data_IF_859317005901
#
_entry.id   IF_859317005901
#
_cell.length_a   1.000
_cell.length_b   1.000
_cell.length_c   1.000
_cell.angle_alpha   90.00
_cell.angle_beta   90.00
_cell.angle_gamma   90.00
#
_symmetry.space_group_name_H-M   'P 1'
#
loop_
_entity.id
_entity.type
_entity.pdbx_description
1 polymer ?
#
# COMPACT_ATOMS: atom_id res chain seq x y z
N UNK A 1 2.10 9.17 -5.08
CA UNK A 1 0.55 8.56 -5.84
C UNK A 1 0.84 8.79 -7.30
N UNK A 2 0.19 8.30 -7.76
CA UNK A 2 0.56 8.27 -9.66
C UNK A 2 0.12 9.00 -10.26
N UNK A 3 -1.01 9.87 -9.78
CA UNK A 3 -1.40 11.24 -10.45
C UNK A 3 -0.52 12.38 -10.16
N UNK A 4 0.02 12.27 -9.08
CA UNK A 4 1.03 13.52 -8.71
C UNK A 4 2.06 13.81 -9.31
N UNK A 5 2.78 12.33 -9.79
CA UNK A 5 3.81 12.05 -10.41
C UNK A 5 3.64 12.33 -11.78
N UNK A 6 2.69 12.45 -12.90
CA UNK A 6 2.17 13.14 -13.94
C UNK A 6 2.18 14.93 -14.07
N UNK A 7 0.95 15.07 -12.70
CA UNK A 7 0.44 16.17 -12.78
C UNK A 7 1.89 17.49 -12.37
N UNK A 8 2.83 17.05 -11.51
CA UNK A 8 3.43 17.68 -11.09
C UNK A 8 4.50 18.65 -11.97
N UNK A 9 4.99 17.41 -12.78
CA UNK A 9 6.14 18.04 -14.00
C UNK A 9 5.36 19.00 -14.34
N UNK A 10 3.67 18.67 -15.22
CA UNK A 10 2.89 19.34 -16.42
C UNK A 10 2.49 20.73 -15.54
N UNK A 11 2.11 20.76 -14.43
CA UNK A 11 1.14 21.88 -13.54
C UNK A 11 2.09 22.61 -12.50
N UNK A 12 3.14 22.41 -12.15
CA UNK A 12 4.05 22.71 -10.83
C UNK A 12 3.26 22.08 -9.56
N UNK A 13 2.65 21.42 -9.59
CA UNK A 13 1.37 22.01 -8.25
C UNK A 13 1.05 20.06 -8.61
N UNK A 14 0.61 19.84 -6.80
CA UNK A 14 0.78 18.77 -6.52
C UNK A 14 -1.30 18.79 -6.06
N UNK A 15 -2.00 20.11 -6.07
CA UNK A 15 -3.41 20.21 -5.60
C UNK A 15 -4.40 19.00 -6.47
N UNK A 16 -5.25 18.55 -5.15
CA UNK A 16 -6.00 17.53 -5.92
C UNK A 16 -5.52 16.18 -5.84
N UNK A 17 -4.19 15.68 -6.08
CA UNK A 17 -3.15 15.23 -6.12
C UNK A 17 -2.88 14.22 -5.10
N UNK A 18 -3.04 14.61 -3.77
CA UNK A 18 -2.97 13.81 -2.27
C UNK A 18 -3.83 13.37 -2.18
N UNK A 19 -3.85 11.64 -1.55
CA UNK A 19 -5.19 11.23 -0.83
C UNK A 19 -4.39 10.79 0.67
N UNK A 20 -5.10 10.70 1.57
CA UNK A 20 -4.69 10.50 3.39
C UNK A 20 -4.79 9.18 3.17
N UNK A 21 -3.88 8.30 3.78
CA UNK A 21 -3.47 7.20 3.80
C UNK A 21 -4.76 6.39 4.90
N UNK A 22 -5.46 5.41 4.16
CA UNK A 22 -6.23 4.33 4.45
C UNK A 22 -6.05 3.75 5.11
N UNK A 23 -6.97 2.96 6.25
CA UNK A 23 -6.56 1.68 7.15
C UNK A 23 -7.15 0.44 6.19
N UNK A 24 -6.70 -0.30 5.69
CA UNK A 24 -7.31 -1.34 4.59
C UNK A 24 -7.06 -2.18 5.38
N UNK A 25 -6.04 -2.30 5.76
CA UNK A 25 -5.88 -3.44 7.38
C UNK A 25 -7.32 -3.55 7.99
N UNK A 26 -8.06 -2.54 8.30
CA UNK A 26 -9.36 -2.59 9.09
C UNK A 26 -10.71 -2.81 7.68
N UNK A 27 -10.26 -2.29 6.88
CA UNK A 27 -11.59 -2.68 5.93
C UNK A 27 -11.44 -4.08 5.41
N UNK A 28 -10.36 -4.93 5.25
CA UNK A 28 -10.01 -6.48 5.49
C UNK A 28 -10.38 -6.87 5.78
N UNK A 29 -10.59 -7.15 7.47
CA UNK A 29 -10.98 -7.68 8.51
C UNK A 29 -12.50 -7.64 8.34
N UNK A 30 -13.36 -6.28 8.11
CA UNK A 30 -14.98 -6.26 8.12
C UNK A 30 -15.14 -6.87 7.14
N UNK A 31 -14.62 -7.37 6.05
CA UNK A 31 -15.20 -7.91 5.03
C UNK A 31 -14.47 -9.48 5.16
N UNK A 32 -14.15 -10.13 6.57
CA UNK A 32 -14.16 -11.08 6.90
C UNK A 32 -12.76 -11.74 6.45
N UNK A 33 -11.89 -10.91 6.31
CA UNK A 33 -10.14 -10.88 5.89
C UNK A 33 -9.48 -10.92 7.43
N UNK A 34 -7.92 -11.06 6.84
CA UNK A 34 -6.92 -11.01 7.46
C UNK A 34 -6.37 -9.56 7.29
N UNK A 35 -6.04 -8.69 8.56
CA UNK A 35 -5.63 -7.47 7.54
C UNK A 35 -4.27 -7.08 8.67
N UNK A 36 -3.38 -6.63 8.06
CA UNK A 36 -1.85 -6.61 8.61
C UNK A 36 -1.16 -5.07 7.82
N UNK A 37 -0.76 -3.93 8.93
CA UNK A 37 -0.27 -2.78 8.54
C UNK A 37 1.35 -3.13 8.79
N UNK A 38 2.22 -2.94 7.26
CA UNK A 38 3.21 -2.51 7.35
C UNK A 38 4.20 -1.43 7.02
N UNK A 39 4.96 -0.72 8.51
CA UNK A 39 5.11 0.47 7.75
C UNK A 39 5.96 0.86 8.17
N UNK A 40 7.18 2.32 9.07
CA UNK A 40 8.54 2.59 9.05
C UNK A 40 8.66 1.66 10.19
N UNK A 41 7.52 1.81 11.39
CA UNK A 41 7.85 1.87 12.94
C UNK A 41 7.79 0.05 13.04
N UNK A 42 7.67 -0.56 11.93
CA UNK A 42 7.74 -2.02 12.32
C UNK A 42 8.44 -2.95 10.74
N UNK A 43 9.60 -2.28 10.32
CA UNK A 43 10.19 -2.94 9.00
C UNK A 43 10.84 -3.98 9.22
N UNK A 44 10.90 -3.78 10.56
CA UNK A 44 12.21 -5.42 11.29
C UNK A 44 11.10 -6.31 10.80
N UNK A 45 9.90 -6.26 10.79
CA UNK A 45 8.77 -7.32 11.18
C UNK A 45 8.36 -7.88 9.61
N UNK A 46 8.66 -7.36 8.81
CA UNK A 46 8.37 -7.52 6.97
C UNK A 46 8.15 -9.04 6.99
N UNK A 47 9.96 -9.93 6.81
CA UNK A 47 9.97 -10.78 6.81
C UNK A 47 9.20 -11.77 7.63
N UNK A 48 9.01 -11.77 8.78
CA UNK A 48 7.96 -12.89 9.65
C UNK A 48 6.24 -12.64 9.30
N UNK A 49 5.61 -11.11 8.92
CA UNK A 49 4.74 -10.61 8.34
C UNK A 49 4.22 -11.83 7.17
N UNK A 50 4.97 -11.18 6.11
CA UNK A 50 5.19 -11.91 5.15
C UNK A 50 4.83 -13.84 4.95
N UNK A 51 5.83 -14.23 6.01
CA UNK A 51 5.76 -15.54 6.35
C UNK A 51 4.33 -16.02 6.46
N UNK A 52 3.72 -14.70 8.00
CA UNK A 52 2.44 -15.44 8.58
C UNK A 52 1.37 -15.41 7.66
N UNK A 53 1.54 -14.24 6.65
CA UNK A 53 0.09 -14.07 5.82
C UNK A 53 0.58 -14.85 5.06
N UNK A 54 1.00 -15.55 4.08
CA UNK A 54 1.30 -16.64 3.30
C UNK A 54 0.74 -18.40 3.77
N UNK A 55 0.71 -18.36 5.09
CA UNK A 55 0.57 -19.13 6.12
C UNK A 55 -0.91 -19.03 6.36
N UNK A 56 -1.64 -17.95 6.94
CA UNK A 56 -2.64 -17.97 6.88
C UNK A 56 -3.38 -18.04 4.86
N UNK A 57 -3.05 -17.38 4.58
CA UNK A 57 -3.28 -17.55 2.89
C UNK A 57 -3.73 -19.33 2.51
N UNK A 58 -2.74 -19.84 2.99
CA UNK A 58 -2.67 -21.45 2.60
C UNK A 58 -3.99 -21.98 3.63
N UNK A 59 -3.99 -21.52 4.96
CA UNK A 59 -4.98 -21.84 5.76
C UNK A 59 -6.24 -21.05 5.89
N UNK A 60 -6.85 -21.10 4.15
CA UNK A 60 -7.77 -20.58 3.78
C UNK A 60 -8.38 -18.93 4.38
N UNK A 61 -7.62 -18.37 4.88
CA UNK A 61 -8.15 -16.62 5.07
C UNK A 61 -7.28 -16.11 3.75
N UNK A 62 -8.07 -14.77 3.29
CA UNK A 62 -7.94 -14.20 2.78
C UNK A 62 -6.91 -12.63 3.33
N UNK A 63 -5.91 -12.29 2.88
CA UNK A 63 -4.99 -11.57 3.64
C UNK A 63 -4.73 -10.22 2.83
N UNK A 64 -5.05 -9.10 3.74
CA UNK A 64 -4.78 -8.10 2.86
C UNK A 64 -3.38 -7.39 4.12
N UNK A 65 -2.13 -6.97 2.87
CA UNK A 65 -0.93 -6.15 3.73
C UNK A 65 -0.93 -5.15 3.45
N UNK A 66 -1.20 -3.81 4.00
CA UNK A 66 -1.19 -2.66 4.02
C UNK A 66 -0.26 -1.84 3.91
N UNK A 67 1.41 -1.98 3.12
CA UNK A 67 2.53 -1.38 3.27
C UNK A 67 2.70 -0.32 2.57
N UNK A 68 2.90 0.76 3.63
CA UNK A 68 2.98 1.98 3.22
C UNK A 68 4.80 2.28 3.13
N UNK A 69 4.71 2.19 1.68
CA UNK A 69 6.17 2.62 1.07
C UNK A 69 6.57 4.20 0.43
N UNK A 70 7.63 4.38 0.70
CA UNK A 70 7.85 5.92 -0.13
C UNK A 70 7.72 5.98 -1.33
N UNK A 71 7.83 6.99 -1.38
CA UNK A 71 7.97 7.80 -2.84
C UNK A 71 9.64 7.00 -3.69
N UNK A 72 9.57 6.15 -4.85
CA UNK A 72 10.33 6.57 -5.57
C UNK A 72 10.08 6.94 -7.20
N UNK A 73 11.08 7.07 -8.21
CA UNK A 73 11.00 7.00 -9.68
C UNK A 73 10.03 5.71 -10.61
N UNK A 74 9.50 4.54 -9.89
CA UNK A 74 9.04 3.24 -10.54
C UNK A 74 7.88 3.78 -11.16
N UNK A 75 7.80 3.66 -12.29
CA UNK A 75 6.35 4.12 -13.31
C UNK A 75 6.80 6.03 -13.50
N UNK A 76 7.59 6.40 -13.56
CA UNK A 76 7.80 7.33 -13.86
C UNK A 76 7.81 7.66 -15.69
N UNK A 77 6.70 8.66 -16.24
CA UNK A 77 6.42 8.42 -17.86
C UNK A 77 5.79 7.55 -18.55
N UNK A 78 4.52 6.55 -17.30
CA UNK A 78 3.85 4.92 -17.46
C UNK A 78 2.54 5.52 -17.76
N UNK A 79 1.78 5.75 -19.11
CA UNK A 79 0.64 6.38 -19.51
C UNK A 79 -0.63 5.72 -18.51
N UNK A 80 -0.39 4.13 -18.30
CA UNK A 80 -1.09 3.50 -17.20
C UNK A 80 -1.43 4.22 -15.89
N UNK A 81 -2.73 4.81 -15.22
CA UNK A 81 -2.50 4.79 -13.91
C UNK A 81 -2.87 3.79 -13.07
#
# INVERSE_FOLDING_TARGET
MQIAREQVPIFGSEVACKLAFCNYETCAEGLGGKGVRLDRTNENELKQVLQKAVEDSRNGSSVLINVLIGKTNFRDGSISV
#
